data_IF_765349270739
#
_entry.id   IF_765349270739
#
_cell.length_a   1.000
_cell.length_b   1.000
_cell.length_c   1.000
_cell.angle_alpha   90.00
_cell.angle_beta   90.00
_cell.angle_gamma   90.00
#
_symmetry.space_group_name_H-M   'P 1'
#
loop_
_entity.id
_entity.type
_entity.pdbx_description
1 polymer ?
#
# COMPACT_ATOMS: atom_id res chain seq x y z
N UNK A 1 18.38 12.79 5.27
CA UNK A 1 18.40 12.55 4.11
C UNK A 1 17.63 11.44 3.91
N UNK A 2 17.13 11.06 2.84
CA UNK A 2 16.47 9.56 2.52
C UNK A 2 17.25 8.92 1.81
N UNK A 3 17.19 7.42 2.01
CA UNK A 3 18.17 6.38 1.59
C UNK A 3 17.41 5.52 0.89
N UNK A 4 18.40 4.75 -0.29
CA UNK A 4 17.73 3.86 -1.21
C UNK A 4 17.27 2.74 -0.16
N UNK A 5 17.03 1.67 0.25
CA UNK A 5 16.14 0.12 1.11
C UNK A 5 16.39 -0.64 0.31
N UNK A 6 17.63 -1.44 0.66
CA UNK A 6 17.50 -3.40 0.12
C UNK A 6 16.66 -4.03 -0.37
N UNK A 7 16.50 -4.43 -1.89
CA UNK A 7 15.48 -5.16 -1.95
C UNK A 7 15.26 -6.00 -0.77
N UNK A 8 13.75 -6.89 -0.75
CA UNK A 8 13.61 -7.63 0.43
C UNK A 8 13.39 -9.13 -0.23
N UNK A 9 13.98 -8.73 -1.46
CA UNK A 9 13.79 -10.34 -2.10
C UNK A 9 15.38 -10.65 -2.59
N UNK A 10 15.76 -11.79 -3.48
CA UNK A 10 16.30 -11.98 -4.70
C UNK A 10 16.14 -11.62 -5.93
N UNK A 11 15.96 -11.03 -6.33
CA UNK A 11 15.59 -10.67 -8.05
C UNK A 11 15.69 -12.09 -8.49
N UNK A 12 16.71 -12.62 -8.85
CA UNK A 12 16.21 -14.40 -9.41
C UNK A 12 15.34 -14.91 -8.86
N UNK A 13 14.67 -14.94 -7.62
CA UNK A 13 13.70 -15.53 -7.23
C UNK A 13 12.39 -15.27 -7.51
N UNK A 14 12.04 -14.51 -8.34
CA UNK A 14 10.88 -14.11 -9.23
C UNK A 14 10.52 -14.81 -10.31
N UNK A 15 9.23 -14.85 -10.33
CA UNK A 15 8.78 -15.70 -11.29
C UNK A 15 8.10 -14.75 -12.83
N UNK A 16 9.11 -15.03 -13.76
CA UNK A 16 8.10 -14.19 -14.97
C UNK A 16 8.83 -12.88 -15.10
N UNK A 17 9.49 -12.47 -14.07
CA UNK A 17 10.14 -10.64 -14.05
C UNK A 17 12.07 -10.70 -13.68
N UNK A 18 12.20 -10.36 -15.07
CA UNK A 18 14.13 -11.12 -14.98
C UNK A 18 14.84 -9.67 -13.77
N UNK A 19 15.82 -10.77 -13.19
CA UNK A 19 16.71 -9.83 -12.52
C UNK A 19 17.46 -8.33 -13.08
N UNK A 20 17.34 -8.52 -14.71
CA UNK A 20 17.62 -7.20 -14.94
C UNK A 20 16.47 -6.48 -15.07
N UNK A 21 15.44 -5.96 -15.13
CA UNK A 21 14.02 -5.31 -14.85
C UNK A 21 14.40 -5.46 -13.54
N UNK A 22 13.96 -6.02 -12.57
CA UNK A 22 14.23 -5.27 -11.27
C UNK A 22 15.39 -5.00 -10.71
N UNK A 23 16.66 -5.19 -10.88
CA UNK A 23 17.89 -4.47 -10.55
C UNK A 23 18.01 -2.94 -11.50
N UNK A 24 17.61 -2.89 -13.09
CA UNK A 24 17.28 -1.65 -13.62
C UNK A 24 16.50 -0.68 -12.96
N UNK A 25 14.89 -1.09 -12.31
CA UNK A 25 13.74 -0.68 -12.11
C UNK A 25 14.51 -0.01 -10.74
N UNK A 26 14.90 -0.34 -10.13
CA UNK A 26 15.42 -0.59 -8.37
C UNK A 26 16.69 0.58 -8.33
N UNK A 27 17.45 0.40 -8.81
CA UNK A 27 18.91 1.08 -9.11
C UNK A 27 18.14 2.48 -9.53
N UNK A 28 17.97 2.90 -10.28
CA UNK A 28 17.71 4.09 -11.59
C UNK A 28 16.17 4.68 -11.82
N UNK A 29 14.98 4.16 -11.37
CA UNK A 29 14.00 4.72 -11.37
C UNK A 29 13.42 5.07 -9.64
N UNK A 30 13.50 3.84 -9.04
CA UNK A 30 13.35 4.46 -7.39
C UNK A 30 14.41 5.36 -6.87
N UNK A 31 16.20 4.29 -6.98
CA UNK A 31 17.11 5.15 -6.51
C UNK A 31 17.39 6.68 -7.32
N UNK A 32 16.72 7.05 -8.27
CA UNK A 32 16.78 8.16 -8.97
C UNK A 32 15.57 8.96 -8.51
N UNK A 33 14.35 8.52 -8.05
CA UNK A 33 13.56 9.00 -7.23
C UNK A 33 14.51 9.61 -5.50
N UNK A 34 14.90 8.73 -4.85
CA UNK A 34 15.66 9.02 -3.99
C UNK A 34 16.48 10.22 -3.54
N UNK A 35 17.33 10.21 -4.93
CA UNK A 35 18.00 10.96 -5.69
C UNK A 35 17.97 12.56 -4.94
N UNK A 36 16.89 12.39 -6.07
CA UNK A 36 16.43 13.74 -7.01
C UNK A 36 15.20 14.28 -5.41
N UNK A 37 14.91 13.75 -4.82
CA UNK A 37 14.16 14.29 -3.34
C UNK A 37 15.09 15.02 -2.25
N UNK A 38 16.78 14.19 -2.13
CA UNK A 38 17.40 14.83 -1.39
C UNK A 38 18.11 16.05 -2.10
N UNK A 39 18.26 15.85 -3.28
CA UNK A 39 18.44 17.34 -4.13
C UNK A 39 17.33 18.17 -3.95
N UNK A 40 15.87 18.41 -4.03
CA UNK A 40 15.19 19.32 -4.06
C UNK A 40 15.13 19.97 -2.73
N UNK A 41 15.31 18.86 -1.52
CA UNK A 41 15.13 19.49 -0.03
C UNK A 41 15.94 20.23 0.46
N UNK A 42 17.31 19.92 -0.49
CA UNK A 42 18.30 20.32 -0.03
C UNK A 42 18.62 21.84 -0.75
N UNK A 43 17.86 22.01 -1.83
CA UNK A 43 17.44 23.62 -2.39
C UNK A 43 16.85 24.42 -1.14
N UNK A 44 15.30 23.30 -1.14
CA UNK A 44 14.47 24.20 -0.40
C UNK A 44 15.23 24.79 0.68
N UNK A 45 15.75 23.92 1.75
CA UNK A 45 16.51 24.50 3.04
C UNK A 45 17.09 25.45 2.72
N UNK A 46 17.97 26.17 1.84
CA UNK A 46 17.85 27.55 1.61
C UNK A 46 17.72 28.48 0.83
N UNK A 47 16.31 28.11 0.60
CA UNK A 47 15.26 29.06 -0.42
C UNK A 47 14.95 30.02 0.40
N UNK A 48 14.73 31.30 -0.24
CA UNK A 48 14.24 32.60 0.58
C UNK A 48 13.28 32.91 0.35
N UNK A 49 12.15 31.95 1.14
CA UNK A 49 10.92 32.18 0.63
C UNK A 49 10.40 33.52 0.42
N UNK A 50 10.58 34.42 0.89
CA UNK A 50 9.78 35.78 0.73
C UNK A 50 9.84 36.31 -0.61
N UNK A 51 11.15 36.13 -1.06
CA UNK A 51 11.75 37.11 -2.39
C UNK A 51 11.58 35.15 -3.75
N UNK A 52 11.63 34.54 -3.33
CA UNK A 52 11.94 33.16 -4.57
C UNK A 52 10.28 33.87 -5.62
N UNK A 53 10.56 33.40 -6.88
CA UNK A 53 9.80 33.57 -7.34
C UNK A 53 8.65 32.31 -7.47
N UNK A 54 7.32 32.68 -7.52
CA UNK A 54 6.47 32.21 -7.48
C UNK A 54 5.89 30.75 -8.03
N UNK A 55 6.77 31.03 -9.58
CA UNK A 55 6.77 29.85 -10.36
C UNK A 55 7.33 28.58 -9.61
N UNK A 56 8.88 29.36 -9.66
CA UNK A 56 10.11 28.52 -9.07
C UNK A 56 9.96 27.64 -7.51
N UNK A 57 8.81 28.79 -6.84
CA UNK A 57 8.85 27.63 -5.92
C UNK A 57 7.53 26.96 -5.83
N UNK A 58 6.76 26.99 -6.79
CA UNK A 58 5.50 25.87 -7.14
C UNK A 58 6.57 25.28 -7.96
N UNK A 59 7.44 24.71 -8.65
CA UNK A 59 8.07 23.61 -9.65
C UNK A 59 8.21 23.12 -8.55
N UNK A 60 9.74 23.62 -7.66
CA UNK A 60 10.15 22.92 -6.65
C UNK A 60 9.40 22.34 -6.10
N UNK A 61 8.09 22.78 -5.10
CA UNK A 61 6.73 22.03 -4.39
C UNK A 61 6.26 21.15 -5.04
N UNK A 62 6.36 21.26 -6.36
CA UNK A 62 5.40 20.00 -7.21
C UNK A 62 6.66 18.80 -7.28
N UNK A 63 7.78 19.19 -7.65
CA UNK A 63 8.90 18.20 -7.97
C UNK A 63 9.23 17.41 -6.57
N UNK A 64 9.13 18.23 -5.23
CA UNK A 64 9.50 17.22 -3.77
C UNK A 64 8.17 16.43 -4.12
N UNK A 65 6.96 16.32 -4.32
CA UNK A 65 5.89 15.76 -3.77
C UNK A 65 5.80 14.53 -4.83
N UNK A 66 6.61 14.65 -6.21
CA UNK A 66 6.31 13.77 -7.22
C UNK A 66 7.45 12.73 -6.61
N UNK A 67 9.08 13.55 -6.23
CA UNK A 67 10.06 12.91 -6.08
C UNK A 67 9.68 12.03 -4.56
N UNK A 68 8.98 12.48 -3.52
CA UNK A 68 8.75 11.82 -2.25
C UNK A 68 7.51 10.41 -2.69
N UNK A 69 6.57 10.54 -3.93
CA UNK A 69 5.63 9.87 -3.99
C UNK A 69 6.49 8.63 -4.57
N UNK A 70 7.06 9.02 -5.47
CA UNK A 70 8.15 7.92 -6.36
C UNK A 70 8.34 6.85 -5.22
N UNK A 71 9.45 7.76 -4.95
CA UNK A 71 10.47 6.87 -3.89
C UNK A 71 9.69 6.19 -2.82
N UNK A 72 8.22 6.15 -1.89
CA UNK A 72 7.74 5.90 -0.86
C UNK A 72 6.74 4.31 -1.85
N UNK A 73 5.78 4.91 -3.42
CA UNK A 73 5.33 3.90 -3.84
C UNK A 73 6.19 2.83 -4.05
N UNK A 74 7.51 3.01 -5.06
CA UNK A 74 7.88 2.14 -5.20
C UNK A 74 8.93 1.28 -3.75
N UNK A 75 8.93 2.15 -2.78
CA UNK A 75 9.53 1.00 -1.58
C UNK A 75 8.04 0.03 -1.22
N UNK A 76 6.96 0.55 -1.61
CA UNK A 76 5.82 -0.22 -1.17
C UNK A 76 5.96 -1.03 -1.97
N UNK A 77 5.76 -0.96 -3.79
CA UNK A 77 6.06 -1.83 -4.82
C UNK A 77 7.04 -3.06 -4.45
N UNK A 78 8.36 -2.40 -4.32
CA UNK A 78 9.39 -3.59 -4.09
C UNK A 78 8.62 -4.48 -2.77
N UNK A 79 8.44 -3.79 -1.78
CA UNK A 79 8.32 -4.82 -0.40
C UNK A 79 7.02 -5.28 -0.70
N UNK A 80 5.97 -5.41 -1.72
CA UNK A 80 4.82 -6.62 -2.04
C UNK A 80 5.32 -7.33 -2.93
N UNK A 81 6.40 -7.65 -3.04
CA UNK A 81 7.15 -8.79 -3.86
C UNK A 81 7.96 -9.78 -3.43
N UNK A 82 8.50 -11.13 -3.98
CA UNK A 82 9.24 -11.97 -3.57
C UNK A 82 8.01 -13.04 -2.98
N UNK A 83 6.70 -12.94 -3.02
CA UNK A 83 5.74 -14.36 -2.67
C UNK A 83 5.52 -14.75 -3.54
N UNK A 84 4.21 -16.02 -3.82
CA UNK A 84 3.45 -16.89 -4.56
C UNK A 84 2.81 -16.73 -5.20
N UNK A 85 1.73 -15.37 -4.67
CA UNK A 85 0.85 -14.43 -5.11
C UNK A 85 -0.84 -15.38 -4.82
N UNK A 86 -0.23 -16.17 -4.07
CA UNK A 86 -1.57 -17.28 -3.61
C UNK A 86 -1.68 -16.99 -2.29
N UNK A 87 -0.54 -17.67 -1.71
CA UNK A 87 -0.80 -17.59 0.04
C UNK A 87 -1.15 -16.57 0.76
N UNK A 88 -2.30 -16.39 1.03
CA UNK A 88 -2.79 -14.84 1.78
C UNK A 88 -3.41 -15.83 3.18
N UNK A 89 -3.28 -14.87 4.00
CA UNK A 89 -3.54 -15.09 5.64
C UNK A 89 -5.15 -15.21 6.19
N UNK A 90 -5.87 -15.82 6.24
CA UNK A 90 -7.21 -15.85 6.55
C UNK A 90 -7.78 -14.81 6.51
N UNK A 91 -7.63 -13.63 7.47
CA UNK A 91 -7.70 -12.60 7.89
C UNK A 91 -7.92 -11.87 6.82
N UNK A 92 -6.74 -11.31 6.16
CA UNK A 92 -6.29 -10.60 4.73
C UNK A 92 -7.65 -11.29 3.65
N UNK A 93 -7.82 -12.48 3.44
CA UNK A 93 -9.13 -12.97 2.65
C UNK A 93 -10.68 -12.39 3.07
N UNK A 94 -10.27 -12.97 5.02
CA UNK A 94 -11.85 -11.81 5.07
C UNK A 94 -11.85 -10.47 4.67
N UNK A 95 -10.91 -9.67 4.80
CA UNK A 95 -11.02 -8.06 4.54
C UNK A 95 -11.12 -7.89 3.47
N UNK A 96 -10.78 -8.73 1.98
CA UNK A 96 -11.19 -9.02 0.81
C UNK A 96 -12.50 -9.20 0.59
N UNK A 97 -12.87 -10.11 1.29
CA UNK A 97 -14.17 -10.65 0.84
C UNK A 97 -15.35 -9.05 1.78
N UNK A 98 -15.19 -8.79 2.46
CA UNK A 98 -16.01 -7.78 3.14
C UNK A 98 -15.97 -6.64 2.31
N UNK A 99 -15.09 -6.27 1.66
CA UNK A 99 -15.00 -4.99 0.85
C UNK A 99 -15.25 -4.95 -0.89
N UNK A 100 -14.79 -6.51 -1.36
CA UNK A 100 -14.97 -6.52 -2.51
C UNK A 100 -15.93 -7.83 -3.24
N UNK A 101 -16.84 -8.28 -1.84
CA UNK A 101 -17.63 -9.79 -1.97
C UNK A 101 -16.60 -10.87 -2.28
N UNK A 102 -15.47 -11.19 -2.92
CA UNK A 102 -14.57 -11.79 -3.19
C UNK A 102 -13.55 -11.53 -3.09
N UNK A 103 -11.84 -12.20 -2.80
CA UNK A 103 -10.81 -12.07 -3.50
C UNK A 103 -10.47 -11.95 -5.05
N UNK A 104 -11.67 -12.79 -5.63
CA UNK A 104 -12.03 -13.00 -6.97
C UNK A 104 -12.33 -11.92 -7.63
N UNK A 105 -13.26 -11.40 -7.04
CA UNK A 105 -13.65 -10.15 -7.51
C UNK A 105 -12.49 -8.54 -7.69
N UNK A 106 -11.88 -8.87 -6.26
CA UNK A 106 -10.84 -7.77 -6.03
C UNK A 106 -9.83 -7.84 -7.02
N UNK A 107 -9.26 -9.10 -7.30
CA UNK A 107 -8.60 -9.48 -7.91
C UNK A 107 -8.88 -9.05 -9.67
N UNK A 108 -9.33 -9.45 -10.05
CA UNK A 108 -10.33 -8.99 -11.25
C UNK A 108 -10.33 -7.43 -11.17
N UNK A 109 -10.70 -6.73 -10.43
CA UNK A 109 -10.95 -5.36 -11.18
C UNK A 109 -9.07 -4.78 -10.60
N UNK A 110 -8.87 -5.31 -9.95
CA UNK A 110 -7.43 -4.94 -9.84
C UNK A 110 -6.19 -4.83 -11.19
N UNK A 111 -6.48 -5.90 -11.22
CA UNK A 111 -6.13 -6.35 -12.32
C UNK A 111 -6.61 -5.94 -13.93
N UNK A 112 -7.65 -5.62 -13.79
CA UNK A 112 -8.49 -4.97 -14.82
C UNK A 112 -7.98 -3.05 -14.99
N UNK A 113 -8.02 -2.53 -13.73
CA UNK A 113 -6.99 -1.26 -14.03
C UNK A 113 -5.96 -1.34 -14.39
N UNK A 114 -5.05 -1.98 -13.74
CA UNK A 114 -3.52 -2.20 -14.50
C UNK A 114 -3.51 -2.36 -16.13
N UNK A 115 -4.51 -3.38 -15.99
CA UNK A 115 -4.74 -3.90 -18.07
C UNK A 115 -4.71 -2.52 -18.54
N UNK A 116 -5.99 -1.27 -17.64
CA UNK A 116 -6.14 -0.19 -18.39
C UNK A 116 -5.37 0.82 -18.48
N UNK A 117 -4.41 1.08 -17.78
CA UNK A 117 -3.13 1.89 -17.87
C UNK A 117 -2.08 1.52 -18.69
N UNK A 118 -2.13 0.12 -19.27
CA UNK A 118 -1.21 -0.42 -20.26
C UNK A 118 -0.27 0.76 -21.28
N UNK A 119 0.53 1.15 -21.72
CA UNK A 119 0.69 1.77 -22.76
C UNK A 119 1.47 3.38 -22.29
N UNK A 120 0.68 3.70 -21.17
CA UNK A 120 0.76 5.28 -20.13
C UNK A 120 1.81 5.09 -19.18
N UNK A 121 1.07 5.65 -18.33
CA UNK A 121 2.06 5.69 -16.84
C UNK A 121 0.60 5.21 -15.50
N UNK A 122 1.11 5.43 -14.51
CA UNK A 122 0.29 5.36 -13.32
C UNK A 122 0.67 4.22 -12.23
N UNK A 123 -0.59 3.88 -11.26
CA UNK A 123 -0.33 2.95 -10.49
C UNK A 123 -1.94 2.76 -10.13
N UNK A 124 -1.88 1.32 -9.77
CA UNK A 124 -3.04 0.90 -9.11
C UNK A 124 -2.76 0.43 -7.42
N UNK A 125 -3.22 0.90 -6.89
CA UNK A 125 -3.26 0.64 -5.48
C UNK A 125 -4.21 -0.09 -4.98
N UNK A 126 -4.07 -0.86 -3.30
CA UNK A 126 -4.64 -1.50 -2.47
C UNK A 126 -4.56 -0.20 -1.47
N UNK A 127 -5.85 0.29 -1.02
CA UNK A 127 -5.47 1.38 -0.15
C UNK A 127 -6.50 1.22 1.02
N UNK A 128 -6.12 1.29 2.61
CA UNK A 128 -6.99 1.21 3.79
C UNK A 128 -7.51 2.78 3.71
N UNK A 129 -8.80 2.85 3.94
CA UNK A 129 -9.13 4.25 3.97
C UNK A 129 -9.45 3.87 5.53
N UNK A 130 -8.93 5.10 6.27
CA UNK A 130 -8.85 5.27 8.23
C UNK A 130 -9.97 4.73 8.56
N UNK A 131 -10.80 6.60 7.64
CA UNK A 131 -12.02 6.80 8.20
C UNK A 131 -13.64 5.81 7.80
N UNK A 132 -13.16 4.92 7.18
CA UNK A 132 -14.26 4.42 7.18
C UNK A 132 -13.90 3.05 7.42
N UNK A 133 -12.57 2.84 8.24
CA UNK A 133 -12.13 1.06 8.17
C UNK A 133 -12.36 0.42 6.70
N UNK A 134 -12.15 0.60 5.62
CA UNK A 134 -12.71 -0.12 4.42
C UNK A 134 -11.23 -0.19 3.24
N UNK A 135 -11.21 -0.85 2.90
CA UNK A 135 -10.03 -1.10 1.54
C UNK A 135 -10.81 -0.74 0.19
N UNK A 136 -10.14 0.12 -0.66
CA UNK A 136 -10.67 0.42 -1.59
C UNK A 136 -9.16 0.10 -2.78
N UNK A 137 -9.51 -0.69 -3.91
CA UNK A 137 -8.99 0.24 -5.44
C UNK A 137 -9.07 1.41 -5.68
N UNK A 138 -7.75 2.04 -5.91
CA UNK A 138 -7.12 2.94 -6.53
C UNK A 138 -6.71 3.70 -7.54
N UNK A 139 -7.19 4.11 -8.50
CA UNK A 139 -5.99 4.44 -9.73
C UNK A 139 -5.41 5.95 -9.56
N UNK A 140 -4.26 5.73 -9.94
CA UNK A 140 -3.41 6.82 -10.42
C UNK A 140 -2.60 7.29 -11.38
N UNK A 141 -3.04 8.37 -12.09
CA UNK A 141 -2.15 8.45 -13.36
C UNK A 141 -0.64 8.67 -13.53
N UNK A 142 -0.49 9.59 -12.41
CA UNK A 142 0.90 9.60 -11.99
C UNK A 142 1.07 9.12 -10.22
N UNK A 143 2.58 9.64 -10.13
CA UNK A 143 2.90 10.12 -8.61
C UNK A 143 2.60 11.00 -7.95
N UNK A 144 1.29 11.91 -8.44
CA UNK A 144 0.90 13.04 -7.62
C UNK A 144 -0.42 12.62 -7.00
N UNK A 145 -1.07 11.28 -7.87
CA UNK A 145 -2.22 10.97 -7.13
C UNK A 145 -2.41 9.94 -5.69
N UNK A 146 -3.33 10.88 -4.71
CA UNK A 146 -3.46 9.55 -3.76
C UNK A 146 -4.79 9.96 -3.40
N UNK A 147 -5.44 9.02 -2.51
CA UNK A 147 -6.67 9.38 -1.72
C UNK A 147 -6.12 10.51 -0.46
N UNK A 148 -6.74 11.01 -0.60
CA UNK A 148 -6.89 11.74 1.37
C UNK A 148 -6.49 10.97 2.30
N UNK A 149 -6.02 10.81 3.06
CA UNK A 149 -5.71 10.21 4.37
C UNK A 149 -5.79 8.70 4.18
N UNK A 150 -5.81 8.03 2.96
CA UNK A 150 -5.64 6.76 2.58
C UNK A 150 -3.84 6.14 2.92
N UNK A 151 -4.24 4.98 3.22
CA UNK A 151 -2.97 4.14 3.46
C UNK A 151 -3.21 3.14 2.98
N UNK A 152 -1.93 3.50 1.48
CA UNK A 152 -1.81 2.29 0.53
C UNK A 152 -0.87 1.16 1.17
N UNK A 153 -1.35 0.05 0.78
CA UNK A 153 -0.94 -0.96 0.78
C UNK A 153 -0.24 -2.40 0.36
N UNK A 154 -0.69 -1.83 -0.91
CA UNK A 154 -0.24 -2.66 -1.60
C UNK A 154 0.16 -1.76 -3.02
N UNK A 155 0.94 -2.25 -4.05
CA UNK A 155 1.00 -1.10 -5.11
C UNK A 155 1.78 -1.92 -6.64
N UNK A 156 1.16 -1.54 -7.67
CA UNK A 156 1.06 -1.86 -8.78
C UNK A 156 1.63 -1.12 -9.73
N UNK A 157 2.78 -1.06 -10.66
CA UNK A 157 3.49 0.20 -11.13
C UNK A 157 2.98 0.04 -12.31
N UNK A 158 2.63 1.05 -13.14
CA UNK A 158 2.41 0.85 -14.44
C UNK A 158 3.11 1.80 -15.60
N UNK A 159 3.80 2.13 -15.20
CA UNK A 159 5.14 2.90 -15.64
C UNK A 159 6.10 1.91 -16.83
N UNK A 160 6.09 2.49 -17.80
CA UNK A 160 6.99 1.39 -18.87
C UNK A 160 7.93 0.89 -18.18
N UNK A 161 9.01 1.58 -17.40
CA UNK A 161 9.95 1.28 -16.90
C UNK A 161 10.22 0.20 -16.13
N UNK A 162 8.59 -0.29 -15.61
CA UNK A 162 8.08 -1.14 -14.32
C UNK A 162 8.36 -2.52 -15.15
N UNK A 163 8.02 -2.70 -16.95
CA UNK A 163 7.79 -4.06 -17.59
C UNK A 163 8.52 -3.89 -19.11
N UNK A 164 8.92 -2.74 -19.46
CA UNK A 164 9.30 -2.18 -20.87
C UNK A 164 10.77 -3.76 -21.42
N UNK A 165 11.42 -3.69 -20.47
CA UNK A 165 12.25 -4.55 -20.76
C UNK A 165 11.63 -5.91 -20.79
N UNK A 166 11.09 -6.79 -20.56
CA UNK A 166 10.33 -8.53 -20.15
C UNK A 166 9.86 -8.00 -21.38
N UNK A 167 8.59 -7.33 -21.35
CA UNK A 167 7.31 -7.29 -21.88
C UNK A 167 6.88 -6.81 -23.28
N UNK A 168 7.84 -5.68 -23.20
CA UNK A 168 8.04 -4.02 -24.40
C UNK A 168 6.42 -3.97 -23.99
N UNK A 169 5.61 -3.56 -24.98
CA UNK A 169 4.12 -2.97 -25.20
C UNK A 169 3.14 -3.78 -24.48
N UNK A 170 3.54 -5.26 -24.11
CA UNK A 170 2.75 -6.39 -23.49
C UNK A 170 2.37 -6.48 -21.62
N UNK A 171 1.70 -4.78 -22.15
CA UNK A 171 1.36 -4.54 -20.25
C UNK A 171 0.92 -5.49 -19.46
N UNK A 172 -0.43 -6.41 -20.10
CA UNK A 172 -1.23 -7.14 -19.61
C UNK A 172 -0.99 -8.56 -18.82
N UNK A 173 0.54 -8.86 -19.94
CA UNK A 173 1.55 -9.87 -19.04
C UNK A 173 1.97 -9.20 -18.88
N UNK A 174 2.47 -8.29 -18.11
CA UNK A 174 3.45 -8.06 -17.13
C UNK A 174 2.61 -7.97 -15.87
N UNK A 175 1.26 -7.64 -16.32
CA UNK A 175 0.20 -7.52 -15.09
C UNK A 175 0.29 -9.04 -14.49
N UNK A 176 -0.20 -9.99 -14.55
CA UNK A 176 -0.38 -11.06 -14.81
C UNK A 176 0.82 -11.86 -14.20
N UNK A 177 1.85 -11.46 -14.43
CA UNK A 177 3.15 -11.78 -13.88
C UNK A 177 3.52 -11.40 -12.72
N UNK A 178 3.23 -9.97 -12.67
CA UNK A 178 3.37 -9.33 -11.21
C UNK A 178 2.44 -9.97 -10.03
N UNK A 179 1.17 -9.89 -10.43
CA UNK A 179 0.28 -10.73 -9.44
C UNK A 179 0.58 -12.60 -8.97
N UNK A 180 1.58 -12.63 -9.55
CA UNK A 180 2.23 -14.57 -9.29
C UNK A 180 3.24 -14.26 -8.20
N UNK A 181 3.60 -12.81 -8.18
CA UNK A 181 4.82 -12.59 -7.14
C UNK A 181 4.71 -12.44 -5.71
N UNK A 182 3.27 -11.47 -5.39
CA UNK A 182 2.84 -10.75 -4.74
C UNK A 182 3.50 -11.78 -3.19
N UNK A 183 3.79 -11.09 -2.28
CA UNK A 183 4.24 -11.64 -0.82
C UNK A 183 2.65 -10.89 -0.13
N UNK A 184 1.74 -11.84 0.12
CA UNK A 184 0.73 -11.40 0.62
C UNK A 184 0.95 -11.41 2.74
N UNK A 185 2.08 -11.92 3.03
CA UNK A 185 2.27 -11.81 4.01
C UNK A 185 2.96 -10.41 4.52
N UNK A 186 3.75 -9.96 4.08
CA UNK A 186 4.21 -8.27 3.71
C UNK A 186 2.93 -7.25 3.54
N UNK A 187 1.98 -8.06 2.82
CA UNK A 187 0.42 -6.95 2.26
C UNK A 187 -0.52 -7.17 3.54
N UNK A 188 -0.13 -7.60 4.60
CA UNK A 188 -1.13 -8.06 5.20
C UNK A 188 -0.49 -7.63 6.49
N UNK A 189 0.88 -7.56 6.93
CA UNK A 189 1.00 -6.68 8.12
C UNK A 189 1.41 -5.16 7.86
N UNK A 190 1.02 -4.61 6.77
CA UNK A 190 1.19 -3.28 6.85
C UNK A 190 -0.35 -2.93 6.29
N UNK A 191 -1.53 -3.92 6.78
CA UNK A 191 -2.58 -3.75 6.61
C UNK A 191 -3.19 -3.87 8.07
N UNK A 192 -2.43 -4.63 8.77
CA UNK A 192 -2.60 -4.73 10.33
C UNK A 192 -2.23 -3.06 10.81
N UNK A 193 -1.23 -2.92 10.61
CA UNK A 193 -0.64 -1.31 11.09
C UNK A 193 -1.46 -0.83 10.72
N UNK A 194 -2.06 0.16 9.25
CA UNK A 194 -2.39 0.70 9.27
C UNK A 194 -4.12 0.77 9.77
N UNK A 195 -4.89 -0.57 9.85
CA UNK A 195 -5.80 -0.67 10.80
C UNK A 195 -5.65 0.07 12.19
N UNK A 196 -4.52 -0.50 13.41
CA UNK A 196 -4.04 -0.47 14.22
C UNK A 196 -3.68 1.08 14.49
N UNK A 197 -3.24 1.64 13.72
CA UNK A 197 -2.92 3.06 13.71
C UNK A 197 -4.07 3.91 13.65
N UNK A 198 -5.43 3.40 12.84
CA UNK A 198 -6.28 4.02 12.91
C UNK A 198 -7.82 3.78 13.79
N UNK A 199 -7.38 2.58 15.05
CA UNK A 199 -7.71 2.86 16.24
C UNK A 199 -7.45 3.12 17.51
N UNK A 200 -5.73 3.50 17.33
CA UNK A 200 -5.00 3.78 18.35
C UNK A 200 -6.19 5.12 18.99
N UNK A 201 -6.22 6.11 18.57
CA UNK A 201 -7.12 7.51 19.31
C UNK A 201 -8.37 6.89 20.08
N UNK A 202 -8.62 5.62 19.13
CA UNK A 202 -10.22 5.56 19.89
C UNK A 202 -9.93 3.98 21.35
N UNK A 203 -8.72 3.65 21.32
CA UNK A 203 -8.46 2.78 22.52
C UNK A 203 -8.27 3.43 23.49
N UNK A 204 -9.27 2.59 24.91
CA UNK A 204 -8.74 2.91 25.95
C UNK A 204 -8.17 1.43 27.12
N UNK A 205 -7.21 2.50 27.92
CA UNK A 205 -6.69 1.27 29.00
C UNK A 205 -8.03 0.69 30.02
N UNK A 206 -7.67 -0.61 30.88
CA UNK A 206 -8.29 -1.15 31.33
C UNK A 206 -8.58 -0.27 32.29
N UNK A 207 -7.88 0.68 33.08
CA UNK A 207 -8.28 1.98 34.34
C UNK A 207 -9.25 2.90 33.63
N UNK A 208 -8.93 3.24 32.48
CA UNK A 208 -9.67 4.43 31.95
C UNK A 208 -11.57 3.73 31.36
N UNK A 209 -11.47 2.32 31.25
CA UNK A 209 -13.03 1.83 30.53
C UNK A 209 -13.44 2.33 32.17
N UNK A 210 -13.47 2.01 33.31
CA UNK A 210 -14.19 2.49 34.84
C UNK A 210 -15.72 1.33 34.62
N UNK A 211 -16.69 2.11 34.25
CA UNK A 211 -18.57 1.41 34.76
C UNK A 211 -18.90 1.55 33.68
N UNK A 212 -18.20 1.62 32.41
CA UNK A 212 -18.66 1.70 30.89
C UNK A 212 -19.31 0.00 30.76
N UNK A 213 -19.99 -0.10 29.96
CA UNK A 213 -20.35 -1.31 29.40
C UNK A 213 -19.40 -1.83 27.87
N UNK A 214 -18.91 -2.50 28.51
CA UNK A 214 -18.16 -3.52 27.64
C UNK A 214 -18.61 -4.24 26.62
N UNK A 215 -18.34 -4.79 25.22
CA UNK A 215 -18.66 -5.39 24.17
C UNK A 215 -17.70 -6.38 23.58
N UNK A 216 -17.96 -7.19 23.88
CA UNK A 216 -16.36 -8.45 22.95
C UNK A 216 -17.30 -9.07 21.80
N UNK A 217 -16.79 -8.06 20.57
CA UNK A 217 -17.20 -7.93 19.12
C UNK A 217 -16.64 -9.04 18.46
N UNK A 218 -15.06 -9.61 19.03
CA UNK A 218 -14.91 -10.54 18.16
C UNK A 218 -15.48 -11.84 17.86
N UNK A 219 -15.23 -12.27 16.39
CA UNK A 219 -15.91 -13.55 15.95
C UNK A 219 -16.31 -14.76 16.99
N UNK A 220 -17.38 -15.58 16.77
CA UNK A 220 -17.41 -16.58 17.34
C UNK A 220 -16.18 -17.48 17.82
N UNK A 221 -15.73 -18.16 16.79
CA UNK A 221 -14.82 -18.92 16.78
C UNK A 221 -13.54 -18.01 17.61
N UNK A 222 -13.43 -17.28 17.76
CA UNK A 222 -11.92 -16.28 18.41
C UNK A 222 -12.68 -16.07 19.97
N UNK A 223 -13.97 -15.69 19.78
CA UNK A 223 -14.35 -15.66 21.50
C UNK A 223 -14.22 -16.66 21.99
N UNK A 224 -14.70 -18.00 21.51
CA UNK A 224 -14.41 -19.36 22.28
C UNK A 224 -13.29 -19.92 22.25
N UNK A 225 -12.55 -19.61 21.80
CA UNK A 225 -10.89 -19.89 22.27
C UNK A 225 -10.51 -19.31 23.19
N UNK A 226 -10.64 -18.12 23.21
CA UNK A 226 -10.33 -16.90 24.14
C UNK A 226 -9.63 -17.60 25.40
N UNK A 227 -8.56 -17.17 26.13
CA UNK A 227 -7.86 -17.57 27.23
C UNK A 227 -7.96 -16.50 28.13
N UNK A 228 -8.17 -14.71 27.79
CA UNK A 228 -8.26 -13.98 28.39
C UNK A 228 -9.38 -12.90 27.86
N UNK A 229 -10.59 -12.33 28.59
CA UNK A 229 -11.18 -11.38 28.50
C UNK A 229 -11.04 -10.15 29.41
N UNK A 230 -11.82 -9.43 28.88
CA UNK A 230 -12.13 -7.83 29.88
C UNK A 230 -13.25 -8.45 30.87
N UNK A 231 -12.78 -8.48 31.98
CA UNK A 231 -13.72 -8.47 33.08
C UNK A 231 -15.43 -7.88 32.87
N UNK A 232 -16.46 -8.91 33.19
CA UNK A 232 -17.98 -8.30 32.55
C UNK A 232 -18.13 -8.15 31.23
N UNK A 233 -17.42 -7.76 30.32
CA UNK A 233 -17.63 -7.71 29.04
C UNK A 233 -18.58 -8.72 28.50
N UNK A 234 -19.73 -8.36 27.82
CA UNK A 234 -20.29 -9.40 26.94
C UNK A 234 -20.07 -9.39 25.46
N UNK A 235 -20.10 -10.82 25.44
CA UNK A 235 -20.06 -11.06 23.68
C UNK A 235 -21.34 -10.55 23.00
N UNK A 236 -20.99 -9.63 21.71
CA UNK A 236 -21.73 -9.25 20.65
C UNK A 236 -21.68 -9.84 19.67
N UNK A 237 -22.12 -10.25 18.84
CA UNK A 237 -22.10 -10.99 17.32
C UNK A 237 -21.45 -9.81 16.35
N UNK A 238 -20.84 -9.61 16.27
CA UNK A 238 -19.63 -8.70 15.26
C UNK A 238 -21.11 -7.99 13.78
N UNK A 239 -21.89 -9.53 13.24
CA UNK A 239 -22.58 -9.43 12.18
C UNK A 239 -24.20 -8.44 12.83
N UNK A 240 -23.94 -8.28 13.97
CA UNK A 240 -25.19 -7.76 14.65
C UNK A 240 -24.86 -6.21 14.81
N UNK A 241 -23.81 -5.73 14.56
CA UNK A 241 -23.44 -4.53 15.35
C UNK A 241 -23.56 -3.50 14.05
N UNK A 242 -24.15 -2.82 14.35
CA UNK A 242 -25.09 -1.31 13.81
C UNK A 242 -26.40 -1.90 13.33
N UNK A 243 -26.79 -2.63 13.47
CA UNK A 243 -28.71 -3.10 13.19
C UNK A 243 -29.78 -1.94 13.54
#
# INVERSE_FOLDING_TARGET
DARIQNLPFDPAALHRLSPGLITSHHQNNYGGAVKRLNAIRAQLATTAFATVPGFQLNGLKREELIATNSMLLHELYFGSLGGDGSTMEPAMKLALDANFASVERWREEFVAMGKALGGGSGWVLLVFQPREGTLVNQWAADHTHAVAGGVPILALDMYEHAYHMDYGAAAGAYVDALMGNIDWAAVYGRYQQAVHAASEPFGASQDEIGDALVFDVRRSGVYEQARTMIPEARWCDPAAVGT
#
